data_IF_104978578759
#
_entry.id   IF_104978578759
#
_cell.length_a   1.000
_cell.length_b   1.000
_cell.length_c   1.000
_cell.angle_alpha   90.00
_cell.angle_beta   90.00
_cell.angle_gamma   90.00
#
_symmetry.space_group_name_H-M   'P 1'
#
loop_
_entity.id
_entity.type
_entity.pdbx_description
1 polymer ?
#
# COMPACT_ATOMS: atom_id res chain seq x y z
N UNK A 1 -3.51 -6.71 -26.54
CA UNK A 1 -2.60 -6.20 -26.59
C UNK A 1 -3.61 -4.66 -27.17
N UNK A 2 -2.78 -3.45 -27.72
CA UNK A 2 -3.26 -2.63 -28.20
C UNK A 2 -3.81 -2.95 -29.45
N UNK A 3 -3.77 -3.85 -30.46
CA UNK A 3 -4.52 -4.18 -31.43
C UNK A 3 -3.86 -5.68 -31.48
N UNK A 4 -4.95 -6.67 -31.79
CA UNK A 4 -4.93 -7.74 -31.82
C UNK A 4 -4.18 -8.60 -33.15
N UNK A 5 -4.27 -8.30 -34.38
CA UNK A 5 -3.73 -8.38 -35.66
C UNK A 5 -2.53 -8.29 -35.55
N UNK A 6 -1.72 -7.17 -35.06
CA UNK A 6 -0.17 -6.84 -34.95
C UNK A 6 0.08 -7.62 -33.55
N UNK A 7 -0.64 -7.45 -32.24
CA UNK A 7 -0.11 -8.19 -31.65
C UNK A 7 -0.75 -8.95 -30.45
N UNK A 8 -0.37 -10.27 -30.82
CA UNK A 8 -1.09 -11.22 -31.08
C UNK A 8 -0.83 -11.77 -28.93
N UNK A 9 0.02 -11.10 -28.26
CA UNK A 9 0.35 -11.08 -27.04
C UNK A 9 -1.03 -10.95 -25.75
N UNK A 10 -1.12 -11.40 -25.26
CA UNK A 10 -2.30 -11.30 -24.66
C UNK A 10 -1.97 -10.79 -22.65
N UNK A 11 -2.06 -9.19 -22.78
CA UNK A 11 -1.74 -8.77 -21.57
C UNK A 11 -2.31 -9.23 -20.76
N UNK A 12 -3.57 -10.19 -20.42
CA UNK A 12 -4.58 -9.91 -19.60
C UNK A 12 -4.36 -11.05 -19.02
N UNK A 13 -3.94 -11.91 -19.44
CA UNK A 13 -4.14 -13.62 -18.90
C UNK A 13 -2.42 -13.69 -18.79
N UNK A 14 -1.35 -13.27 -19.81
CA UNK A 14 -0.01 -13.33 -19.51
C UNK A 14 0.86 -12.59 -18.86
N UNK A 15 0.07 -11.09 -18.99
CA UNK A 15 1.32 -9.86 -19.19
C UNK A 15 1.84 -10.20 -17.53
N UNK A 16 2.59 -10.26 -16.58
CA UNK A 16 2.65 -9.80 -15.67
C UNK A 16 3.53 -8.62 -15.46
N UNK A 17 2.88 -7.37 -14.39
CA UNK A 17 3.47 -6.36 -14.05
C UNK A 17 3.25 -5.98 -12.59
N UNK A 18 3.90 -5.39 -12.23
CA UNK A 18 3.64 -4.95 -10.79
C UNK A 18 2.59 -4.17 -10.47
N UNK A 19 1.65 -4.65 -9.54
CA UNK A 19 0.46 -4.15 -9.69
C UNK A 19 0.38 -2.59 -9.26
N UNK A 20 1.39 -1.89 -8.51
CA UNK A 20 1.63 -1.13 -7.58
C UNK A 20 0.65 -0.80 -6.48
N UNK A 21 -0.20 0.61 -6.47
CA UNK A 21 -1.49 0.84 -5.61
C UNK A 21 -2.72 0.06 -5.38
N UNK A 22 -2.52 -0.50 -7.02
CA UNK A 22 -4.10 -1.29 -6.68
C UNK A 22 -4.01 -1.99 -5.55
N UNK A 23 -2.79 -3.00 -4.93
CA UNK A 23 -2.78 -3.69 -3.74
C UNK A 23 -3.18 -3.11 -2.65
N UNK A 24 -3.32 -1.82 -2.68
CA UNK A 24 -3.55 -1.01 -1.03
C UNK A 24 -4.71 -1.53 -0.68
N UNK A 25 -5.93 -1.76 -1.53
CA UNK A 25 -7.58 -2.30 -0.75
C UNK A 25 -7.00 -3.52 0.32
N UNK A 26 -6.35 -4.42 -0.35
CA UNK A 26 -5.91 -5.82 0.51
C UNK A 26 -5.54 -5.55 1.69
N UNK A 27 -4.33 -4.52 1.83
CA UNK A 27 -3.98 -4.50 2.84
C UNK A 27 -4.76 -3.82 3.80
N UNK A 28 -5.08 -2.95 3.49
CA UNK A 28 -6.23 -2.17 4.43
C UNK A 28 -7.58 -2.99 4.76
N UNK A 29 -7.71 -3.87 3.86
CA UNK A 29 -8.63 -5.31 4.43
C UNK A 29 -8.11 -6.07 5.60
N UNK A 30 -6.87 -5.97 5.07
CA UNK A 30 -6.16 -6.96 6.09
C UNK A 30 -6.12 -6.83 7.98
N UNK A 31 -5.65 -5.34 7.21
CA UNK A 31 -5.76 -4.52 8.77
C UNK A 31 -6.95 -4.27 9.95
N UNK A 32 -7.95 -4.67 8.99
CA UNK A 32 -9.58 -4.44 9.14
C UNK A 32 -10.06 -5.92 9.99
N UNK A 33 -9.45 -6.67 8.81
CA UNK A 33 -9.49 -8.25 9.78
C UNK A 33 -9.16 -8.27 11.24
N UNK A 34 -7.35 -8.03 11.43
CA UNK A 34 -7.12 -7.60 12.34
C UNK A 34 -7.52 -6.87 13.75
N UNK A 35 -8.56 -6.32 13.18
CA UNK A 35 -9.15 -5.22 14.29
C UNK A 35 -9.11 -4.02 14.21
N UNK A 36 -8.47 -3.53 13.17
CA UNK A 36 -8.55 -2.00 12.85
C UNK A 36 -10.13 -1.21 12.10
N UNK A 37 -10.38 -0.21 13.06
CA UNK A 37 -11.57 0.14 12.51
C UNK A 37 -10.96 1.04 10.90
N UNK A 38 -11.93 1.70 9.83
CA UNK A 38 -11.73 2.68 9.26
C UNK A 38 -11.16 4.44 10.25
N UNK A 39 -11.80 4.96 11.41
CA UNK A 39 -11.53 5.43 11.90
C UNK A 39 -10.32 5.80 12.73
N UNK A 40 -9.64 4.75 12.97
CA UNK A 40 -8.40 4.55 13.88
C UNK A 40 -7.17 4.87 12.49
N UNK A 41 -5.99 5.59 12.90
CA UNK A 41 -5.08 6.46 12.32
C UNK A 41 -3.79 6.41 12.91
N UNK A 42 -3.17 7.54 12.23
CA UNK A 42 -1.89 8.11 12.84
C UNK A 42 -1.59 9.77 12.49
N UNK A 43 -0.33 10.02 13.20
CA UNK A 43 0.28 11.36 12.69
C UNK A 43 0.68 11.04 11.28
N UNK A 44 0.56 11.69 10.59
CA UNK A 44 0.73 11.65 8.96
C UNK A 44 2.22 12.00 9.00
N UNK A 45 3.72 10.96 9.14
CA UNK A 45 4.46 11.67 8.67
C UNK A 45 5.31 10.32 7.91
N UNK A 46 6.29 10.49 7.70
CA UNK A 46 7.66 9.65 7.23
C UNK A 46 7.50 8.33 8.39
N UNK A 47 7.11 6.84 7.38
CA UNK A 47 7.56 5.79 8.50
C UNK A 47 8.51 4.81 7.73
N UNK A 48 9.56 4.45 8.62
CA UNK A 48 10.57 3.77 8.16
C UNK A 48 10.68 2.29 8.83
N UNK A 49 10.17 1.66 7.67
CA UNK A 49 10.70 0.14 8.01
C UNK A 49 11.63 -0.72 8.03
N UNK A 50 12.16 -1.61 8.88
CA UNK A 50 13.41 -2.64 8.48
C UNK A 50 12.89 -3.68 7.85
N UNK A 51 13.32 -3.53 6.45
CA UNK A 51 13.16 -4.87 5.39
C UNK A 51 13.60 -6.05 6.36
N UNK A 52 13.82 -7.32 5.36
CA UNK A 52 14.27 -8.36 6.10
C UNK A 52 15.94 -8.71 5.58
N UNK A 53 16.52 -8.06 4.48
CA UNK A 53 17.73 -7.91 4.22
C UNK A 53 18.33 -6.68 5.22
N UNK A 54 17.69 -6.48 6.42
CA UNK A 54 18.47 -5.11 7.27
C UNK A 54 18.22 -3.93 7.08
N UNK A 55 18.06 -3.50 6.00
CA UNK A 55 18.07 -1.78 5.34
C UNK A 55 17.04 -1.38 5.61
N UNK A 56 16.73 0.00 6.29
CA UNK A 56 15.80 0.89 6.39
C UNK A 56 15.74 1.71 5.52
N UNK A 57 13.65 1.48 5.07
CA UNK A 57 13.25 1.72 4.22
C UNK A 57 12.07 1.90 4.71
N UNK A 58 12.35 3.73 3.40
CA UNK A 58 11.18 5.07 4.19
C UNK A 58 10.39 5.27 3.10
N UNK A 59 9.17 4.95 2.48
CA UNK A 59 8.55 5.60 1.15
C UNK A 59 8.65 6.88 0.93
N UNK A 60 8.67 7.20 -0.15
CA UNK A 60 8.63 8.57 -0.28
C UNK A 60 6.50 9.11 -0.17
N UNK A 61 6.10 9.75 -0.26
CA UNK A 61 4.92 10.54 -0.12
C UNK A 61 5.02 12.14 -0.69
N UNK A 62 3.76 12.68 -0.92
CA UNK A 62 2.98 13.84 -0.89
C UNK A 62 3.35 14.47 0.61
N UNK A 63 3.15 15.77 0.75
CA UNK A 63 3.39 16.08 2.26
C UNK A 63 1.49 16.99 2.75
N UNK A 64 1.13 16.60 1.92
CA UNK A 64 -0.19 18.08 2.01
C UNK A 64 -0.65 17.59 3.51
N UNK A 65 -0.82 16.58 4.25
CA UNK A 65 -1.07 16.75 5.51
C UNK A 65 -0.32 16.40 6.55
N UNK A 66 1.45 16.42 6.63
CA UNK A 66 2.27 16.42 7.19
C UNK A 66 1.98 17.23 8.66
N UNK A 67 2.14 16.08 9.37
CA UNK A 67 1.80 16.18 11.09
C UNK A 67 0.36 16.73 11.58
N UNK A 68 -0.34 16.23 10.65
CA UNK A 68 -1.98 16.09 11.02
C UNK A 68 -2.13 14.52 11.54
N UNK A 69 -3.48 14.56 11.96
CA UNK A 69 -3.79 13.15 12.45
C UNK A 69 -4.82 12.88 11.31
N UNK A 70 -4.41 11.69 10.53
CA UNK A 70 -5.35 11.00 9.41
C UNK A 70 -5.58 10.05 9.60
N UNK A 71 -6.76 9.21 9.17
CA UNK A 71 -7.18 8.07 9.47
C UNK A 71 -7.06 6.66 8.32
N UNK A 72 -6.92 5.82 8.32
CA UNK A 72 -6.74 4.75 7.61
C UNK A 72 -8.15 4.92 6.50
N UNK A 73 -8.98 5.51 6.61
CA UNK A 73 -9.97 5.47 5.66
C UNK A 73 -9.70 6.91 4.56
N UNK A 74 -8.54 7.80 5.37
CA UNK A 74 -8.55 8.92 4.46
C UNK A 74 -6.66 8.63 3.57
N UNK A 75 -6.05 7.49 4.28
CA UNK A 75 -5.00 6.84 3.83
C UNK A 75 -5.12 6.30 2.52
N UNK A 76 -6.35 5.32 2.37
CA UNK A 76 -6.80 4.56 1.23
C UNK A 76 -7.38 5.75 0.29
N UNK A 77 -8.34 6.88 0.73
CA UNK A 77 -8.58 7.58 -0.09
C UNK A 77 -7.94 8.44 -1.17
N UNK A 78 -6.93 8.72 -0.24
CA UNK A 78 -5.54 9.52 -0.86
C UNK A 78 -4.13 8.76 -1.40
N UNK A 79 -4.28 7.09 -1.64
CA UNK A 79 -3.17 6.28 -2.22
C UNK A 79 -2.12 6.41 -1.17
N UNK A 80 -2.05 6.75 -0.19
CA UNK A 80 -0.95 7.47 0.61
C UNK A 80 -0.23 6.89 1.19
N UNK A 81 1.57 6.99 0.99
CA UNK A 81 2.38 5.57 1.04
C UNK A 81 2.90 5.56 2.62
N UNK A 82 2.76 6.67 3.17
CA UNK A 82 3.16 6.54 4.75
C UNK A 82 2.12 6.13 5.41
N UNK A 83 0.73 6.27 5.76
CA UNK A 83 -0.50 5.50 5.97
C UNK A 83 -0.17 3.69 5.56
N UNK A 84 0.15 3.49 4.45
CA UNK A 84 0.15 2.51 3.91
C UNK A 84 1.47 1.58 4.59
N UNK A 85 2.44 2.31 4.99
CA UNK A 85 3.92 1.63 5.56
C UNK A 85 3.46 1.34 6.95
N UNK A 86 2.52 2.56 7.56
CA UNK A 86 1.93 2.38 8.90
C UNK A 86 1.66 1.13 8.87
N UNK A 87 0.87 0.76 8.34
CA UNK A 87 -0.47 -0.55 8.64
C UNK A 87 0.67 -2.17 8.19
N UNK A 88 1.85 -1.60 7.47
CA UNK A 88 2.97 -2.65 6.69
C UNK A 88 3.71 -2.70 7.96
N UNK A 89 3.70 -1.86 9.00
CA UNK A 89 4.81 -2.18 10.10
C UNK A 89 3.64 -2.90 11.19
N UNK A 90 2.57 -2.61 11.53
CA UNK A 90 1.97 -3.59 12.09
C UNK A 90 1.50 -5.14 11.87
N UNK A 91 1.87 -5.13 10.68
CA UNK A 91 1.74 -6.78 10.75
C UNK A 91 2.98 -7.13 9.73
N UNK A 92 3.29 -8.68 10.29
CA UNK A 92 4.06 -9.61 9.46
C UNK A 92 3.46 -9.70 8.03
N UNK A 93 4.70 -9.62 6.82
CA UNK A 93 4.53 -9.94 5.86
C UNK A 93 4.23 -11.18 5.46
N UNK A 94 4.29 -12.20 6.47
CA UNK A 94 3.38 -13.31 6.56
C UNK A 94 2.15 -13.75 6.65
N UNK A 95 1.23 -12.61 6.70
CA UNK A 95 -0.06 -12.13 7.32
C UNK A 95 -0.68 -12.22 5.91
N UNK A 96 -0.31 -12.28 4.77
CA UNK A 96 -0.90 -12.10 3.65
C UNK A 96 -0.44 -13.67 2.69
N UNK A 97 -0.23 -14.64 3.41
CA UNK A 97 -0.20 -15.91 2.77
C UNK A 97 -1.22 -16.66 2.90
#
# INVERSE_FOLDING_TARGET
>A
GPDFAHFKYDMVSTGKRQIGSTIKPYLYTLAMEEGLSPCDGMVHGPITIMAENGQPWTPRNTREALGHFVTIKWGLQNSDNWVTAYLMSLFSPYAFA
#
